data_IF_136702581354
#
_entry.id   IF_136702581354
#
_cell.length_a   1.000
_cell.length_b   1.000
_cell.length_c   1.000
_cell.angle_alpha   90.00
_cell.angle_beta   90.00
_cell.angle_gamma   90.00
#
_symmetry.space_group_name_H-M   'P 1'
#
loop_
_entity.id
_entity.type
_entity.pdbx_description
1 polymer ?
#
# COMPACT_ATOMS: atom_id res chain seq x y z
N UNK A 1 1.83 -61.86 -12.77
CA UNK A 1 0.25 -61.44 -12.09
C UNK A 1 1.24 -60.87 -10.89
N UNK A 2 0.83 -59.89 -10.51
CA UNK A 2 1.45 -59.00 -9.42
C UNK A 2 0.62 -58.60 -8.20
N UNK A 3 -0.01 -59.18 -7.53
CA UNK A 3 -0.96 -59.01 -6.25
C UNK A 3 -1.12 -57.79 -5.54
N UNK A 4 -2.55 -57.10 -5.84
CA UNK A 4 -2.61 -55.97 -5.45
C UNK A 4 -2.84 -56.23 -4.08
N UNK A 5 -2.41 -55.36 -2.97
CA UNK A 5 -2.47 -55.62 -1.62
C UNK A 5 -3.70 -54.45 -1.29
N UNK A 6 -4.94 -55.09 -1.25
CA UNK A 6 -5.83 -54.00 -0.26
C UNK A 6 -5.34 -53.27 0.95
N UNK A 7 -4.97 -52.63 0.81
CA UNK A 7 -5.06 -51.59 2.29
C UNK A 7 -6.38 -51.56 3.09
N UNK A 8 -6.90 -52.18 3.88
CA UNK A 8 -7.97 -52.14 4.67
C UNK A 8 -7.63 -50.51 5.51
N UNK A 9 -8.56 -49.83 4.78
CA UNK A 9 -8.93 -48.50 5.85
C UNK A 9 -9.97 -48.75 7.22
N UNK A 10 -8.73 -48.74 8.56
CA UNK A 10 -9.90 -48.62 9.34
C UNK A 10 -10.30 -47.15 9.81
N UNK A 11 -11.76 -47.45 10.23
CA UNK A 11 -12.82 -46.72 10.48
C UNK A 11 -12.32 -45.75 11.87
N UNK A 12 -12.51 -44.38 12.07
CA UNK A 12 -12.07 -44.17 13.63
C UNK A 12 -12.72 -44.87 14.54
N UNK A 13 -12.53 -45.04 16.30
CA UNK A 13 -13.22 -45.66 16.97
C UNK A 13 -13.64 -44.41 17.54
N UNK A 14 -15.02 -44.92 18.09
CA UNK A 14 -15.97 -43.43 19.02
C UNK A 14 -15.47 -43.73 20.11
N UNK A 15 -14.95 -42.54 20.96
CA UNK A 15 -15.44 -41.90 21.89
C UNK A 15 -13.76 -41.64 22.60
N UNK A 16 -13.20 -40.44 21.73
CA UNK A 16 -12.48 -39.44 22.85
C UNK A 16 -12.98 -37.89 22.31
N UNK A 17 -13.76 -37.29 22.85
CA UNK A 17 -13.89 -36.17 23.78
C UNK A 17 -13.26 -35.66 23.99
N UNK A 18 -12.11 -34.81 22.53
CA UNK A 18 -11.19 -33.63 22.99
C UNK A 18 -12.15 -32.11 23.55
N UNK A 19 -11.47 -32.23 25.25
CA UNK A 19 -11.78 -30.59 25.23
C UNK A 19 -11.96 -30.45 24.46
N UNK A 20 -12.66 -29.33 23.90
CA UNK A 20 -12.97 -28.22 23.40
C UNK A 20 -12.18 -27.02 24.29
N UNK A 21 -10.80 -26.95 23.41
CA UNK A 21 -10.02 -25.84 24.38
C UNK A 21 -10.93 -24.48 23.46
N UNK A 22 -11.16 -23.75 24.52
CA UNK A 22 -11.85 -22.27 24.53
C UNK A 22 -10.41 -21.39 23.93
N UNK A 23 -10.59 -21.09 22.56
CA UNK A 23 -9.46 -20.13 21.93
C UNK A 23 -10.24 -19.11 22.55
N UNK A 24 -10.20 -18.70 23.62
CA UNK A 24 -9.83 -16.93 23.74
C UNK A 24 -9.71 -16.18 22.52
N UNK A 25 -10.49 -15.72 21.89
CA UNK A 25 -10.18 -15.01 20.92
C UNK A 25 -8.60 -14.02 20.89
N UNK A 26 -7.85 -14.37 20.42
CA UNK A 26 -6.54 -13.81 20.86
C UNK A 26 -6.33 -11.89 19.90
N UNK A 27 -6.63 -11.35 21.17
CA UNK A 27 -6.88 -9.65 20.52
C UNK A 27 -5.88 -9.29 19.71
N UNK A 28 -6.67 -9.25 18.34
CA UNK A 28 -5.59 -9.07 17.33
C UNK A 28 -5.65 -7.54 17.36
N UNK A 29 -4.48 -7.30 18.08
CA UNK A 29 -4.23 -5.49 18.34
C UNK A 29 -3.64 -5.14 16.91
N UNK A 30 -4.32 -4.20 15.86
CA UNK A 30 -3.85 -4.31 14.81
C UNK A 30 -2.51 -2.99 14.64
N UNK A 31 -2.97 -2.47 16.39
CA UNK A 31 -1.02 -1.76 16.45
C UNK A 31 -0.63 -2.02 17.99
N UNK A 32 0.69 -2.22 17.45
CA UNK A 32 1.46 -2.18 18.73
C UNK A 32 1.11 -0.83 19.80
N UNK A 33 0.95 0.33 19.07
CA UNK A 33 0.21 1.34 19.99
C UNK A 33 -0.80 1.70 20.15
N UNK A 34 -1.75 1.67 21.38
CA UNK A 34 -2.78 2.16 21.59
C UNK A 34 -3.46 3.15 21.00
N UNK A 35 -4.53 2.78 20.16
CA UNK A 35 -5.22 3.79 19.11
C UNK A 35 -5.73 4.73 20.27
N UNK A 36 -5.79 6.16 19.91
CA UNK A 36 -6.76 7.28 21.24
C UNK A 36 -8.23 7.24 20.43
N UNK A 37 -8.54 7.42 22.07
CA UNK A 37 -9.77 7.95 21.98
C UNK A 37 -10.00 9.36 21.06
N UNK A 38 -10.92 9.01 19.82
CA UNK A 38 -11.41 10.11 18.76
C UNK A 38 -12.11 11.52 19.71
N UNK A 39 -12.98 11.25 21.04
CA UNK A 39 -13.17 12.45 21.93
C UNK A 39 -11.95 13.44 22.46
N UNK A 40 -11.23 12.58 22.49
CA UNK A 40 -9.56 13.43 23.21
C UNK A 40 -9.00 14.11 22.08
N UNK A 41 -8.90 13.56 20.90
CA UNK A 41 -8.41 14.12 19.99
C UNK A 41 -8.82 15.62 19.82
N UNK A 42 -7.59 16.30 19.06
CA UNK A 42 -7.16 18.01 18.51
C UNK A 42 -8.84 18.08 18.29
N UNK A 43 -9.67 18.48 17.63
CA UNK A 43 -11.00 18.86 16.95
C UNK A 43 -10.52 19.21 15.14
N UNK A 44 -9.30 19.54 14.96
CA UNK A 44 -9.22 19.88 13.28
C UNK A 44 -8.49 17.99 12.80
N UNK A 45 -8.14 17.26 13.87
CA UNK A 45 -7.90 15.96 13.48
C UNK A 45 -8.61 15.14 13.60
N UNK A 46 -9.81 15.32 14.90
CA UNK A 46 -11.01 14.50 14.84
C UNK A 46 -12.14 14.96 13.71
N UNK A 47 -12.42 16.07 13.31
CA UNK A 47 -13.02 16.82 12.10
C UNK A 47 -12.46 15.77 10.95
N UNK A 48 -11.33 15.79 10.96
CA UNK A 48 -10.96 15.36 9.03
C UNK A 48 -11.01 13.59 9.28
N UNK A 49 -10.66 13.13 10.69
CA UNK A 49 -10.89 11.77 10.66
C UNK A 49 -12.61 10.99 10.17
N UNK A 50 -13.11 12.11 11.17
CA UNK A 50 -14.77 11.47 10.94
C UNK A 50 -15.30 12.00 9.47
N UNK A 51 -14.20 12.85 8.51
CA UNK A 51 -15.06 13.18 7.11
C UNK A 51 -14.87 11.91 5.97
N UNK A 52 -13.56 11.45 6.57
CA UNK A 52 -12.63 10.30 5.99
C UNK A 52 -13.62 8.78 5.86
N UNK A 53 -14.31 8.58 7.61
CA UNK A 53 -14.57 7.98 7.62
C UNK A 53 -16.80 8.11 6.67
N UNK A 54 -17.18 9.00 6.67
CA UNK A 54 -17.80 9.38 6.33
C UNK A 54 -17.75 9.45 4.54
N UNK A 55 -17.16 9.66 4.14
CA UNK A 55 -16.53 9.38 2.31
C UNK A 55 -16.01 7.37 2.54
N UNK A 56 -15.75 6.90 3.25
CA UNK A 56 -14.57 5.75 2.51
C UNK A 56 -15.95 4.42 3.35
N UNK A 57 -16.75 5.27 4.51
CA UNK A 57 -17.28 3.91 5.28
C UNK A 57 -16.83 3.62 6.11
N UNK A 58 -15.27 3.68 6.81
CA UNK A 58 -14.57 3.21 7.69
C UNK A 58 -13.21 4.23 7.78
N UNK A 59 -12.52 4.03 9.24
CA UNK A 59 -11.38 4.82 9.73
C UNK A 59 -10.76 4.38 9.02
N UNK A 60 -9.50 4.14 8.00
CA UNK A 60 -8.43 4.07 7.70
C UNK A 60 -7.64 3.57 8.78
N UNK A 61 -6.63 2.35 9.52
CA UNK A 61 -6.26 2.46 10.33
C UNK A 61 -4.71 3.44 10.40
N UNK A 62 -4.14 3.84 9.49
CA UNK A 62 -3.36 4.67 9.66
C UNK A 62 -3.16 6.21 10.22
N UNK A 63 -4.70 6.38 10.10
CA UNK A 63 -5.50 7.90 10.82
C UNK A 63 -5.12 7.97 12.28
N UNK A 64 -5.24 6.63 12.44
CA UNK A 64 -5.77 6.76 14.22
C UNK A 64 -3.97 6.06 14.63
N UNK A 65 -3.34 5.60 14.02
CA UNK A 65 -2.30 4.86 14.44
C UNK A 65 -1.13 6.30 14.77
N UNK A 66 -1.79 7.54 13.71
CA UNK A 66 -0.48 8.66 13.72
C UNK A 66 -1.19 9.55 14.80
N UNK A 67 -2.82 9.13 14.94
CA UNK A 67 -3.43 10.69 15.47
C UNK A 67 -3.23 10.88 16.99
N UNK A 68 -2.25 9.56 17.54
CA UNK A 68 -1.48 9.66 18.89
C UNK A 68 -0.43 10.92 19.27
N UNK A 69 -0.43 11.15 18.05
CA UNK A 69 1.08 12.59 17.98
C UNK A 69 0.67 13.72 16.87
N UNK A 70 -0.39 14.23 17.90
CA UNK A 70 -0.99 15.61 16.92
C UNK A 70 0.07 15.84 15.70
N UNK A 71 0.63 16.63 16.11
CA UNK A 71 2.28 17.09 15.35
C UNK A 71 2.52 16.74 14.55
N UNK A 72 2.90 15.35 14.29
CA UNK A 72 3.41 14.74 13.21
C UNK A 72 2.02 14.26 12.47
N UNK A 73 1.00 13.96 12.69
CA UNK A 73 0.12 13.79 12.17
C UNK A 73 -0.56 14.50 11.22
N UNK A 74 -0.15 15.86 11.40
CA UNK A 74 -0.58 16.77 10.71
C UNK A 74 0.69 17.36 9.20
N UNK A 75 1.47 17.56 10.24
CA UNK A 75 2.81 17.11 9.11
C UNK A 75 2.84 16.50 8.09
N UNK A 76 2.62 14.76 8.19
CA UNK A 76 2.26 13.86 8.02
C UNK A 76 1.10 13.78 6.33
N UNK A 77 -0.02 14.44 6.79
CA UNK A 77 -1.30 14.41 5.81
C UNK A 77 -0.94 15.80 5.13
N UNK A 78 -0.40 16.77 5.86
CA UNK A 78 -0.21 18.12 4.55
C UNK A 78 1.09 17.45 3.57
N UNK A 79 1.73 16.70 4.09
CA UNK A 79 2.70 16.25 2.93
C UNK A 79 1.88 15.22 1.89
N UNK A 80 1.34 14.35 2.82
CA UNK A 80 0.37 13.74 1.82
C UNK A 80 -0.24 14.49 1.03
N UNK A 81 -1.24 15.20 0.92
CA UNK A 81 -2.06 15.63 0.61
C UNK A 81 -1.25 16.83 -0.77
N UNK A 82 -0.29 17.46 -0.22
CA UNK A 82 0.43 18.10 -1.25
C UNK A 82 1.29 17.11 -2.33
N UNK A 83 1.62 15.94 -1.83
CA UNK A 83 2.35 15.08 -2.98
C UNK A 83 0.96 14.27 -4.28
N UNK A 84 -0.23 13.58 -3.34
CA UNK A 84 -1.21 12.74 -3.43
C UNK A 84 -2.54 13.40 -4.56
N UNK A 85 -2.67 14.73 -3.79
CA UNK A 85 -3.84 15.54 -4.39
C UNK A 85 -4.10 16.59 -5.07
N UNK A 86 -2.21 17.52 -5.25
CA UNK A 86 -2.25 18.16 -5.98
C UNK A 86 -2.68 18.10 -7.50
N UNK A 87 -2.99 18.96 -8.14
CA UNK A 87 -3.55 19.25 -9.58
C UNK A 87 -2.76 19.41 -10.81
N UNK A 88 -1.51 20.01 -10.07
CA UNK A 88 -0.28 20.72 -11.43
C UNK A 88 0.65 19.40 -11.33
N UNK A 89 1.29 19.48 -12.33
CA UNK A 89 2.22 18.65 -12.54
C UNK A 89 2.01 17.54 -13.47
N UNK A 90 2.71 16.56 -14.28
CA UNK A 90 2.09 15.91 -15.71
C UNK A 90 1.67 14.35 -15.46
N UNK A 91 2.05 13.82 -13.65
CA UNK A 91 1.39 12.77 -13.22
C UNK A 91 0.11 12.95 -12.73
N UNK A 92 -0.92 11.54 -13.48
CA UNK A 92 -2.18 11.33 -13.30
C UNK A 92 -2.07 10.93 -11.62
N UNK A 93 -2.95 11.18 -11.49
CA UNK A 93 -3.89 10.24 -9.77
C UNK A 93 -3.39 9.00 -9.71
N UNK A 94 -3.65 8.30 -11.12
CA UNK A 94 -3.47 6.95 -11.16
C UNK A 94 -2.28 6.18 -11.27
N UNK A 95 -1.06 7.15 -11.81
CA UNK A 95 0.43 6.73 -11.67
C UNK A 95 0.82 7.52 -10.55
N UNK A 96 0.78 8.52 -9.91
CA UNK A 96 0.71 8.34 -8.26
C UNK A 96 0.58 7.26 -7.56
N UNK A 97 -0.92 6.53 -7.97
CA UNK A 97 -0.98 5.10 -6.61
C UNK A 97 -0.68 4.19 -7.45
N UNK A 98 0.21 4.10 -8.38
CA UNK A 98 0.84 3.34 -9.24
C UNK A 98 2.24 3.39 -8.50
N UNK A 99 2.71 3.99 -8.60
CA UNK A 99 4.13 4.62 -7.75
C UNK A 99 3.99 3.96 -6.29
N UNK A 100 2.55 4.49 -5.19
CA UNK A 100 2.40 3.54 -3.93
C UNK A 100 2.23 2.09 -3.97
N UNK A 101 1.74 1.97 -5.25
CA UNK A 101 0.91 0.38 -4.95
C UNK A 101 2.24 -0.67 -5.41
N UNK A 102 3.76 -0.53 -6.45
CA UNK A 102 4.55 -0.79 -6.64
C UNK A 102 5.57 -1.32 -5.54
N UNK A 103 5.90 0.06 -5.28
CA UNK A 103 6.68 0.56 -4.19
C UNK A 103 6.48 0.07 -2.52
N UNK A 104 5.26 -0.04 -2.60
CA UNK A 104 4.43 -0.63 -0.74
C UNK A 104 4.84 -2.01 -1.08
N UNK A 105 4.83 -2.99 -2.38
CA UNK A 105 5.25 -4.16 -2.66
C UNK A 105 6.15 -5.12 -2.36
N UNK A 106 7.39 -3.85 -2.85
CA UNK A 106 8.07 -4.10 -2.54
C UNK A 106 9.34 -3.92 -1.08
N UNK A 107 8.40 -3.37 -0.54
CA UNK A 107 8.54 -3.24 1.34
C UNK A 107 7.47 -4.31 1.82
N UNK A 108 6.95 -4.97 1.03
CA UNK A 108 6.12 -5.80 1.66
C UNK A 108 4.81 -5.62 2.26
N UNK A 109 4.31 -4.25 2.11
CA UNK A 109 3.48 -4.07 3.04
C UNK A 109 2.29 -3.94 2.52
N UNK A 110 1.30 -5.24 3.18
CA UNK A 110 0.05 -5.75 3.42
C UNK A 110 -0.98 -4.23 2.90
N UNK A 111 -0.68 -3.66 4.17
CA UNK A 111 -1.87 -2.69 3.90
C UNK A 111 -1.56 -1.42 2.60
N UNK A 112 -0.83 -1.17 2.45
CA UNK A 112 -0.79 0.06 1.48
C UNK A 112 -0.80 -0.69 0.23
N UNK A 113 -0.71 -1.93 0.19
CA UNK A 113 -0.79 -2.40 -1.59
C UNK A 113 -2.04 -2.60 -1.49
N UNK A 114 -3.25 -2.97 -0.46
CA UNK A 114 -4.48 -3.23 -0.39
C UNK A 114 -5.64 -2.01 -0.50
N UNK A 115 -4.99 -1.06 0.37
CA UNK A 115 -5.32 0.26 0.11
C UNK A 115 -5.42 1.15 -0.88
N UNK A 116 -4.05 1.27 -1.52
CA UNK A 116 -3.59 2.46 -2.29
C UNK A 116 -4.09 0.99 -4.29
N UNK A 117 -3.96 0.32 -4.06
CA UNK A 117 -3.95 -0.97 -5.30
C UNK A 117 -5.64 -0.89 -5.46
N UNK A 118 -6.71 -0.22 -4.42
CA UNK A 118 -8.11 -0.35 -4.71
C UNK A 118 -8.09 1.11 -5.24
N UNK A 119 -7.40 2.29 -4.61
CA UNK A 119 -7.68 3.37 -5.37
C UNK A 119 -7.22 3.32 -6.67
N UNK A 120 -5.96 2.60 -7.21
CA UNK A 120 -5.27 2.64 -8.40
C UNK A 120 -6.61 2.12 -9.39
N UNK A 121 -7.35 0.98 -8.96
CA UNK A 121 -8.03 0.39 -9.76
C UNK A 121 -9.14 1.56 -10.11
N UNK A 122 -9.52 2.07 -9.41
CA UNK A 122 -10.45 3.37 -9.69
C UNK A 122 -10.10 4.21 -10.48
N UNK A 123 -8.54 4.56 -10.70
CA UNK A 123 -8.32 5.90 -11.22
C UNK A 123 -8.08 5.29 -12.95
N UNK A 124 -7.11 3.72 -12.69
CA UNK A 124 -7.24 3.43 -13.87
C UNK A 124 -8.53 2.94 -15.07
N UNK A 125 -8.94 2.65 -14.09
CA UNK A 125 -10.47 1.97 -14.47
C UNK A 125 -10.13 0.09 -15.31
N UNK A 126 -9.30 -0.07 -14.73
CA UNK A 126 -8.51 -1.55 -15.07
C UNK A 126 -8.64 -2.35 -13.77
N UNK A 127 -9.23 -3.30 -13.71
CA UNK A 127 -9.59 -4.24 -12.64
C UNK A 127 -8.14 -5.03 -12.14
N UNK A 128 -7.31 -5.33 -12.71
CA UNK A 128 -6.20 -6.46 -13.05
C UNK A 128 -5.38 -5.68 -12.45
N UNK A 129 -4.56 -4.24 -13.02
CA UNK A 129 -3.57 -3.44 -12.72
C UNK A 129 -2.52 -3.25 -11.46
N UNK A 130 -3.26 -3.55 -10.20
CA UNK A 130 -3.07 -2.96 -8.99
C UNK A 130 -2.33 -4.85 -8.90
N UNK A 131 -2.91 -5.77 -9.02
CA UNK A 131 -2.84 -6.58 -8.83
C UNK A 131 -1.22 -7.04 -9.85
N UNK A 132 -0.86 -6.84 -10.95
CA UNK A 132 -0.23 -6.60 -11.93
C UNK A 132 1.13 -5.61 -11.62
N UNK A 133 1.15 -4.45 -11.07
CA UNK A 133 2.20 -3.74 -10.75
C UNK A 133 2.61 -4.58 -9.26
N UNK A 134 2.09 -4.93 -8.53
CA UNK A 134 2.28 -5.24 -7.29
C UNK A 134 2.96 -6.47 -7.27
N UNK A 135 2.89 -7.63 -8.16
CA UNK A 135 3.33 -8.75 -8.37
C UNK A 135 4.56 -8.92 -9.37
N UNK A 136 4.65 -7.65 -10.22
CA UNK A 136 5.72 -7.75 -11.61
C UNK A 136 5.09 -6.62 -12.67
N UNK A 137 5.40 -5.45 -12.22
CA UNK A 137 5.30 -4.06 -13.01
C UNK A 137 5.90 -4.29 -14.52
N UNK A 138 7.00 -5.16 -14.07
CA UNK A 138 7.91 -4.98 -15.16
C UNK A 138 7.27 -5.60 -16.81
N UNK A 139 6.42 -6.62 -16.13
CA UNK A 139 5.38 -7.50 -16.89
C UNK A 139 3.18 -7.26 -16.93
N UNK A 140 3.44 -6.26 -16.30
CA UNK A 140 1.89 -5.53 -16.10
C UNK A 140 1.68 -4.81 -17.85
N UNK A 141 0.52 -4.78 -17.83
CA UNK A 141 -0.15 -4.29 -19.27
C UNK A 141 -0.52 -2.83 -18.18
N UNK A 142 0.71 -1.86 -19.04
CA UNK A 142 0.94 -0.90 -18.80
C UNK A 142 1.82 0.10 -19.37
N UNK A 143 1.69 1.62 -20.04
CA UNK A 143 2.59 1.99 -20.89
C UNK A 143 3.79 1.84 -20.86
N UNK A 144 4.78 2.44 -21.93
CA UNK A 144 6.05 2.89 -21.51
C UNK A 144 6.62 3.47 -20.58
N UNK A 145 6.01 4.76 -20.31
CA UNK A 145 5.78 6.08 -19.92
C UNK A 145 5.72 5.37 -18.84
N UNK A 146 4.69 4.36 -18.18
CA UNK A 146 4.22 4.28 -16.71
C UNK A 146 5.43 3.46 -16.06
N UNK A 147 5.98 2.59 -16.77
CA UNK A 147 6.71 1.58 -17.09
C UNK A 147 8.57 2.01 -16.69
N UNK A 148 8.59 3.35 -17.49
CA UNK A 148 9.94 4.09 -17.23
C UNK A 148 9.85 4.56 -15.86
N UNK A 149 8.66 5.19 -15.40
CA UNK A 149 8.46 5.56 -14.12
C UNK A 149 8.57 4.50 -12.79
N UNK A 150 7.90 3.87 -12.94
CA UNK A 150 8.33 2.52 -11.86
C UNK A 150 9.72 1.72 -12.16
N UNK A 151 10.99 1.75 -12.74
CA UNK A 151 11.41 1.53 -13.23
C UNK A 151 12.74 2.81 -12.07
N UNK A 152 12.10 3.74 -12.16
CA UNK A 152 12.93 4.94 -11.54
C UNK A 152 12.39 5.19 -10.28
N UNK A 153 11.02 4.67 -9.95
CA UNK A 153 10.40 4.88 -8.68
C UNK A 153 11.04 3.63 -7.72
N UNK A 154 11.22 2.49 -7.75
CA UNK A 154 12.12 0.76 -7.84
C UNK A 154 13.27 1.55 -7.62
N UNK A 155 14.27 2.07 -8.04
CA UNK A 155 15.52 2.00 -8.00
C UNK A 155 15.62 3.43 -6.74
N UNK A 156 14.92 4.20 -6.56
CA UNK A 156 14.85 5.16 -5.43
C UNK A 156 14.35 4.21 -4.24
N UNK A 157 13.78 3.77 -4.03
CA UNK A 157 12.91 2.72 -3.44
C UNK A 157 13.93 1.93 -2.89
N UNK A 158 14.82 0.74 -3.84
CA UNK A 158 15.51 -0.30 -3.27
C UNK A 158 17.13 0.40 -3.18
N UNK A 159 17.91 1.02 -3.92
CA UNK A 159 19.25 1.93 -4.34
C UNK A 159 19.07 3.29 -4.31
N UNK A 160 18.77 3.98 -3.96
CA UNK A 160 18.77 5.15 -4.04
C UNK A 160 20.54 5.92 -4.31
N UNK A 161 21.37 5.57 -3.28
CA UNK A 161 22.26 5.49 -3.52
C UNK A 161 22.78 4.68 -4.97
N UNK A 162 22.13 5.15 -5.75
CA UNK A 162 22.92 4.34 -7.37
C UNK A 162 22.03 5.40 -8.34
N UNK A 163 21.42 6.15 -7.81
CA UNK A 163 20.72 7.33 -8.83
C UNK A 163 22.21 7.77 -8.83
N UNK A 164 21.88 9.04 -10.48
CA UNK A 164 22.99 9.17 -11.46
C UNK A 164 21.44 9.98 -12.56
N UNK A 165 22.69 10.98 -13.35
CA UNK A 165 22.08 11.61 -14.24
C UNK A 165 21.46 10.69 -15.36
N UNK A 166 22.01 9.62 -15.58
CA UNK A 166 21.18 8.89 -17.10
C UNK A 166 20.10 8.31 -16.47
N UNK A 167 19.67 8.31 -14.96
CA UNK A 167 18.44 7.38 -14.63
C UNK A 167 17.05 8.88 -15.11
N UNK A 168 17.66 10.28 -14.57
CA UNK A 168 16.55 11.60 -15.41
C UNK A 168 16.98 11.33 -16.37
N UNK A 169 17.79 11.22 -17.51
CA UNK A 169 17.72 11.26 -18.77
C UNK A 169 16.93 10.22 -19.64
N UNK A 170 16.80 8.66 -18.88
CA UNK A 170 16.22 8.11 -19.06
C UNK A 170 14.45 8.33 -19.22
N UNK A 171 14.27 9.19 -18.42
CA UNK A 171 12.72 9.95 -18.11
C UNK A 171 11.86 11.12 -18.94
N UNK A 172 13.27 11.77 -19.48
CA UNK A 172 12.55 12.34 -20.57
C UNK A 172 11.51 11.94 -21.78
N UNK A 173 12.29 11.21 -22.41
CA UNK A 173 11.77 10.77 -23.68
C UNK A 173 10.24 10.31 -23.51
N UNK A 174 9.76 10.32 -22.26
CA UNK A 174 9.03 9.79 -21.53
C UNK A 174 7.67 10.71 -21.20
N UNK A 175 8.01 11.97 -21.33
CA UNK A 175 7.84 12.94 -20.67
C UNK A 175 7.35 13.73 -19.66
N UNK A 176 8.50 13.19 -19.00
CA UNK A 176 8.56 13.90 -17.70
C UNK A 176 9.46 15.03 -17.74
N UNK A 177 9.22 16.06 -16.95
CA UNK A 177 10.44 17.02 -16.29
C UNK A 177 11.40 16.89 -14.76
N UNK A 178 11.97 17.81 -15.23
CA UNK A 178 12.61 17.56 -13.10
C UNK A 178 11.41 17.78 -12.20
N UNK A 179 10.37 18.35 -11.89
CA UNK A 179 9.56 18.36 -11.35
C UNK A 179 8.60 17.46 -11.17
N UNK A 180 8.15 16.63 -12.29
CA UNK A 180 7.38 15.22 -12.41
C UNK A 180 8.34 13.90 -11.65
N UNK A 181 9.89 14.18 -11.93
CA UNK A 181 11.02 13.40 -11.22
C UNK A 181 11.07 13.55 -9.69
N UNK A 182 11.43 14.39 -9.64
CA UNK A 182 11.25 14.83 -8.10
C UNK A 182 9.63 14.32 -7.42
N UNK A 183 8.78 14.19 -7.80
CA UNK A 183 7.48 14.20 -7.51
C UNK A 183 7.31 12.33 -7.44
N UNK A 184 7.89 11.68 -8.33
CA UNK A 184 8.31 10.51 -8.03
C UNK A 184 8.99 9.80 -7.37
N UNK A 185 10.17 10.81 -7.17
CA UNK A 185 11.09 10.35 -6.21
C UNK A 185 10.47 10.52 -4.27
N UNK A 186 10.01 12.10 -4.45
CA UNK A 186 9.22 12.43 -3.34
C UNK A 186 7.84 11.61 -2.62
N UNK A 187 7.40 11.14 -3.59
CA UNK A 187 5.77 9.71 -3.25
C UNK A 187 7.00 9.00 -2.46
N UNK A 188 7.83 8.08 -3.71
CA UNK A 188 8.32 6.51 -3.49
C UNK A 188 8.87 6.80 -1.62
N UNK A 189 9.77 7.92 -1.55
CA UNK A 189 10.27 8.21 -0.20
C UNK A 189 9.03 8.29 0.87
N UNK A 190 8.05 8.77 0.74
CA UNK A 190 7.04 9.05 1.76
C UNK A 190 6.32 8.03 2.01
N UNK A 191 5.87 7.11 0.91
CA UNK A 191 5.43 5.76 1.32
C UNK A 191 6.51 4.67 1.97
N UNK A 192 7.55 5.14 1.34
CA UNK A 192 8.62 3.98 2.55
C UNK A 192 8.65 4.20 3.98
N UNK A 193 7.79 6.06 4.60
CA UNK A 193 7.84 5.90 5.69
C UNK A 193 6.55 5.59 6.47
N UNK A 194 5.80 5.52 5.61
CA UNK A 194 4.07 5.08 6.22
C UNK A 194 3.69 3.74 6.40
#
# INVERSE_FOLDING_TARGET
PRAINKLQRRGPTPGTVVPSSTLTPKETHVSRYPFPDLNTLPEDIRARILEVQEKAGFIPNVFLAFARRPAEWRAFFAYHDALMLKEEGSLTKGEREMIVTTTSAANQCLYCVVAHGAILRIYEKQPYVADQVAVNYRKADISARQRAMLDFAMKVCERSHEICEADFEALYPHGFDDEDIWDIAAITAFFGLS
#
